data_IF_183786551663
#
_entry.id   IF_183786551663
#
_cell.length_a   1.000
_cell.length_b   1.000
_cell.length_c   1.000
_cell.angle_alpha   90.00
_cell.angle_beta   90.00
_cell.angle_gamma   90.00
#
_symmetry.space_group_name_H-M   'P 1'
#
loop_
_entity.id
_entity.type
_entity.pdbx_description
1 polymer ?
#
# COMPACT_ATOMS: atom_id res chain seq x y z
N UNK A 1 -21.26 -42.96 37.00
CA UNK A 1 -20.04 -42.48 35.70
C UNK A 1 -20.78 -42.41 34.30
N UNK A 2 -20.32 -41.36 33.64
CA UNK A 2 -18.73 -41.28 33.84
C UNK A 2 -18.08 -39.76 34.11
N UNK A 3 -16.63 -39.24 33.95
CA UNK A 3 -15.06 -39.05 34.61
C UNK A 3 -15.76 -37.32 33.91
N UNK A 4 -14.76 -36.58 34.57
CA UNK A 4 -14.41 -35.22 34.10
C UNK A 4 -13.63 -34.92 33.52
N UNK A 5 -12.98 -34.05 32.59
CA UNK A 5 -11.67 -33.37 32.63
C UNK A 5 -10.71 -32.26 33.52
N UNK A 6 -10.05 -32.85 33.36
CA UNK A 6 -8.64 -32.28 34.59
C UNK A 6 -8.85 -30.36 33.92
N UNK A 7 -8.24 -29.74 34.78
CA UNK A 7 -8.10 -28.01 35.05
C UNK A 7 -7.22 -27.58 35.21
N UNK A 8 -6.42 -26.92 34.16
CA UNK A 8 -5.22 -26.25 34.31
C UNK A 8 -4.84 -24.89 35.48
N UNK A 9 -3.55 -25.54 35.88
CA UNK A 9 -3.67 -24.22 36.53
C UNK A 9 -3.47 -22.77 36.50
N UNK A 10 -3.73 -21.71 37.19
CA UNK A 10 -3.17 -20.27 36.52
C UNK A 10 -1.85 -19.75 36.76
N UNK A 11 -1.27 -18.86 35.81
CA UNK A 11 0.01 -18.13 35.49
C UNK A 11 -0.04 -17.20 37.22
N UNK A 12 1.19 -16.79 37.80
CA UNK A 12 1.45 -16.11 38.70
C UNK A 12 2.05 -14.10 38.24
N UNK A 13 1.76 -13.55 38.48
CA UNK A 13 1.57 -12.29 38.80
C UNK A 13 3.38 -11.79 39.43
N UNK A 14 4.48 -11.53 38.47
CA UNK A 14 5.63 -10.66 39.05
C UNK A 14 5.45 -9.23 39.05
N UNK A 15 5.72 -8.43 40.24
CA UNK A 15 5.79 -6.86 40.31
C UNK A 15 7.21 -5.87 40.13
N UNK A 16 7.24 -5.14 39.57
CA UNK A 16 7.78 -4.07 39.34
C UNK A 16 9.45 -4.39 40.79
N UNK A 17 10.37 -3.58 39.90
CA UNK A 17 11.33 -2.84 41.04
C UNK A 17 11.93 -1.85 39.82
N UNK A 18 12.03 -0.76 41.28
CA UNK A 18 12.93 0.59 40.68
C UNK A 18 14.09 1.04 41.22
N UNK A 19 14.47 1.92 40.16
CA UNK A 19 15.93 2.99 40.57
C UNK A 19 16.70 2.94 41.30
N UNK A 20 18.14 3.08 40.32
CA UNK A 20 18.46 4.24 41.42
C UNK A 20 19.60 4.86 40.22
N UNK A 21 19.65 6.36 40.31
CA UNK A 21 20.38 7.24 39.41
C UNK A 21 21.22 7.84 40.42
N UNK A 22 22.62 8.39 40.40
CA UNK A 22 22.94 9.02 41.37
C UNK A 22 24.42 9.45 41.24
N UNK A 23 24.20 10.69 40.80
CA UNK A 23 25.15 12.18 40.52
C UNK A 23 26.61 11.78 41.49
N UNK A 24 27.21 11.91 41.27
CA UNK A 24 28.48 12.85 41.93
C UNK A 24 29.69 13.51 41.43
N UNK A 25 29.90 15.11 41.74
CA UNK A 25 30.58 15.88 41.56
C UNK A 25 31.84 16.16 42.00
N UNK A 26 33.18 16.43 41.92
CA UNK A 26 33.62 17.58 42.06
C UNK A 26 35.77 16.25 42.75
N UNK A 27 36.90 17.20 41.98
CA UNK A 27 37.65 17.80 42.27
C UNK A 27 39.01 17.03 41.94
N UNK A 28 40.30 16.35 41.28
CA UNK A 28 41.93 17.10 41.60
C UNK A 28 42.56 16.22 42.75
N UNK A 29 43.39 15.64 41.92
CA UNK A 29 44.63 15.21 43.25
C UNK A 29 45.56 14.21 42.90
N UNK A 30 46.49 14.36 42.05
CA UNK A 30 47.42 13.34 42.08
C UNK A 30 47.71 12.00 41.04
N UNK A 31 48.30 12.05 39.76
CA UNK A 31 49.00 11.28 39.08
C UNK A 31 50.18 10.19 39.94
N UNK A 32 50.19 9.16 40.57
CA UNK A 32 51.33 8.33 40.00
C UNK A 32 51.05 7.08 39.00
N UNK A 33 52.04 6.84 37.97
CA UNK A 33 52.52 6.37 37.10
C UNK A 33 52.53 4.66 37.37
N UNK A 34 51.70 3.88 36.67
CA UNK A 34 52.13 2.71 35.90
C UNK A 34 50.95 1.95 35.40
N UNK A 35 50.76 2.21 34.38
CA UNK A 35 49.81 1.28 33.56
C UNK A 35 50.02 1.41 32.21
N UNK A 36 49.93 -0.43 30.91
CA UNK A 36 50.01 0.04 29.78
C UNK A 36 49.26 1.05 29.33
N UNK A 37 49.91 1.57 27.93
CA UNK A 37 49.35 1.95 26.77
C UNK A 37 48.31 0.91 26.11
N UNK A 38 47.12 0.42 26.31
CA UNK A 38 46.45 -0.55 25.58
C UNK A 38 46.23 0.74 24.85
N UNK A 39 45.96 -0.19 23.42
CA UNK A 39 45.51 0.42 22.28
C UNK A 39 44.20 1.36 21.89
N UNK A 40 44.59 2.94 21.55
CA UNK A 40 43.37 3.46 20.95
C UNK A 40 42.06 2.46 20.45
N UNK A 41 40.82 2.17 20.90
CA UNK A 41 39.89 1.84 20.13
C UNK A 41 39.79 1.76 18.55
N UNK A 42 39.83 0.81 17.78
CA UNK A 42 40.02 0.58 16.07
C UNK A 42 38.38 1.78 15.93
N UNK A 43 38.64 3.07 15.88
CA UNK A 43 37.65 3.87 15.16
C UNK A 43 36.67 2.91 14.29
N UNK A 44 35.86 2.71 14.70
CA UNK A 44 34.56 2.19 13.87
C UNK A 44 34.84 2.97 12.81
N UNK A 45 34.73 1.79 11.41
CA UNK A 45 34.39 2.71 10.34
C UNK A 45 33.24 3.20 9.85
N UNK A 46 32.97 4.99 9.83
CA UNK A 46 31.44 5.18 10.16
C UNK A 46 30.90 3.83 9.15
N UNK A 47 29.60 3.70 10.42
CA UNK A 47 28.37 3.02 9.68
C UNK A 47 27.59 3.95 8.48
N UNK A 48 27.71 3.02 7.27
CA UNK A 48 26.70 3.59 6.20
C UNK A 48 25.45 4.19 7.03
N UNK A 49 24.77 5.49 6.88
CA UNK A 49 23.90 6.11 7.02
C UNK A 49 23.24 5.15 6.58
N UNK A 50 21.50 5.20 7.49
CA UNK A 50 20.78 4.24 6.82
C UNK A 50 20.00 4.78 5.83
N UNK A 51 20.76 4.42 4.46
CA UNK A 51 19.86 4.83 2.87
C UNK A 51 18.44 5.17 3.69
N UNK A 52 17.65 5.43 2.79
CA UNK A 52 16.16 5.19 2.54
C UNK A 52 16.20 3.53 2.64
N UNK A 53 15.64 2.58 3.51
CA UNK A 53 15.21 1.12 3.04
C UNK A 53 14.22 1.17 2.34
N UNK A 54 14.61 1.02 0.86
CA UNK A 54 13.27 0.54 0.06
C UNK A 54 12.52 -0.16 0.79
N UNK A 55 11.23 0.29 1.00
CA UNK A 55 10.00 -1.30 2.05
C UNK A 55 9.17 -1.07 0.67
N UNK A 56 9.19 -0.96 -0.42
CA UNK A 56 8.32 -0.78 -1.34
C UNK A 56 7.92 -2.66 -1.27
N UNK A 57 7.25 -3.34 -1.13
CA UNK A 57 6.95 -4.41 -1.89
C UNK A 57 5.84 -4.29 -3.09
N UNK A 58 6.86 -5.10 -3.91
CA UNK A 58 6.32 -5.62 -5.08
C UNK A 58 6.15 -7.31 -5.44
N UNK A 59 4.80 -7.73 -5.99
CA UNK A 59 4.65 -9.16 -6.10
C UNK A 59 5.63 -9.56 -7.17
N UNK A 60 6.10 -10.87 -7.52
CA UNK A 60 6.60 -11.79 -8.27
C UNK A 60 5.35 -11.62 -9.19
N UNK A 61 5.40 -11.02 -10.94
CA UNK A 61 4.46 -11.45 -12.13
C UNK A 61 4.49 -12.65 -12.38
N UNK A 62 3.78 -13.47 -12.88
CA UNK A 62 3.37 -14.49 -13.18
C UNK A 62 2.83 -14.35 -14.58
N UNK A 63 4.03 -14.50 -15.54
CA UNK A 63 3.27 -14.58 -17.46
C UNK A 63 2.34 -15.46 -17.52
N UNK A 64 1.31 -14.79 -18.20
CA UNK A 64 0.17 -16.22 -18.68
C UNK A 64 0.84 -17.26 -19.80
N UNK A 65 0.42 -18.42 -19.49
CA UNK A 65 1.55 -19.48 -20.56
C UNK A 65 0.43 -19.08 -21.75
N UNK A 66 1.46 -19.90 -22.62
CA UNK A 66 0.57 -20.20 -24.09
C UNK A 66 -0.15 -21.28 -23.77
N UNK A 67 -1.80 -21.08 -24.03
CA UNK A 67 -2.68 -22.12 -23.98
C UNK A 67 -3.36 -22.21 -25.36
N UNK A 68 -3.46 -23.97 -25.74
CA UNK A 68 -4.16 -24.32 -26.70
C UNK A 68 -5.51 -24.46 -26.86
N UNK A 69 -6.56 -23.48 -27.11
CA UNK A 69 -7.96 -23.11 -27.22
C UNK A 69 -8.81 -24.49 -27.51
N UNK A 70 -8.09 -25.77 -28.66
CA UNK A 70 -8.86 -26.74 -28.75
C UNK A 70 -8.99 -27.91 -27.41
N UNK A 71 -8.21 -27.54 -26.45
CA UNK A 71 -8.52 -28.41 -25.33
C UNK A 71 -8.77 -27.23 -23.91
N UNK A 72 -8.25 -25.68 -23.90
CA UNK A 72 -9.11 -24.92 -22.82
C UNK A 72 -9.03 -23.72 -23.82
N UNK A 73 -10.71 -23.60 -24.29
CA UNK A 73 -11.17 -22.69 -25.19
C UNK A 73 -11.98 -21.56 -24.01
N UNK A 74 -11.50 -21.51 -22.86
CA UNK A 74 -12.18 -20.45 -21.76
C UNK A 74 -11.11 -19.26 -21.42
N UNK A 75 -11.02 -18.41 -21.47
CA UNK A 75 -10.60 -17.49 -20.63
C UNK A 75 -11.20 -16.60 -19.95
N UNK A 76 -10.41 -16.48 -18.39
CA UNK A 76 -10.85 -16.07 -17.33
C UNK A 76 -10.15 -14.51 -16.66
N UNK A 77 -10.63 -13.53 -16.65
CA UNK A 77 -9.72 -12.10 -16.59
C UNK A 77 -10.49 -11.36 -15.31
N UNK A 78 -10.20 -10.71 -14.00
CA UNK A 78 -10.38 -9.98 -13.07
C UNK A 78 -11.74 -8.84 -13.85
N UNK A 79 -12.51 -7.97 -13.34
CA UNK A 79 -13.15 -6.91 -14.11
C UNK A 79 -12.42 -5.65 -12.73
N UNK A 80 -11.58 -6.37 -12.05
CA UNK A 80 -10.45 -4.45 -11.34
C UNK A 80 -9.49 -4.71 -11.94
N UNK A 81 -9.84 -3.04 -11.50
CA UNK A 81 -8.60 -2.19 -12.53
C UNK A 81 -7.98 -1.38 -11.68
N UNK A 82 -6.40 -2.09 -11.86
CA UNK A 82 -5.38 -1.17 -10.70
C UNK A 82 -4.80 -0.61 -11.99
N UNK A 83 -4.46 0.72 -11.32
CA UNK A 83 -3.36 1.30 -11.95
C UNK A 83 -1.73 2.51 -11.45
N UNK A 84 -2.01 2.12 -10.59
CA UNK A 84 -1.03 2.05 -9.71
C UNK A 84 0.55 2.09 -10.34
N UNK A 85 1.21 0.96 -10.59
CA UNK A 85 1.81 0.32 -11.12
C UNK A 85 2.79 1.48 -11.96
N UNK A 86 1.74 2.29 -13.12
CA UNK A 86 1.97 3.10 -14.24
C UNK A 86 2.28 4.61 -13.42
N UNK A 87 1.85 4.69 -12.67
CA UNK A 87 2.01 6.20 -12.09
C UNK A 87 3.35 5.82 -10.96
N UNK A 88 3.64 4.95 -10.38
CA UNK A 88 4.99 4.49 -10.15
C UNK A 88 5.90 4.56 -10.80
N UNK A 89 5.42 4.09 -12.03
CA UNK A 89 6.76 3.42 -13.03
C UNK A 89 7.29 5.21 -13.63
N UNK A 90 6.25 5.96 -14.03
CA UNK A 90 6.39 7.32 -14.21
C UNK A 90 7.05 8.35 -13.19
N UNK A 91 6.84 7.81 -12.01
CA UNK A 91 7.49 8.25 -10.61
C UNK A 91 8.93 8.37 -10.60
N UNK A 92 9.70 7.13 -11.04
CA UNK A 92 10.64 6.58 -11.40
C UNK A 92 11.23 7.05 -12.41
N UNK A 93 11.15 7.49 -13.41
CA UNK A 93 11.06 8.07 -14.84
C UNK A 93 11.23 9.25 -14.80
N UNK A 94 10.64 9.93 -14.62
CA UNK A 94 10.62 11.49 -14.28
C UNK A 94 12.14 11.81 -13.17
N UNK A 95 12.14 11.15 -12.33
CA UNK A 95 13.29 11.30 -11.58
C UNK A 95 14.85 10.62 -12.46
N UNK A 96 14.64 9.78 -13.56
CA UNK A 96 15.63 9.76 -14.64
C UNK A 96 16.39 8.29 -13.78
N UNK A 97 15.11 7.60 -13.17
CA UNK A 97 15.77 6.57 -12.33
C UNK A 97 14.55 5.45 -13.19
N UNK A 98 15.71 3.89 -13.44
CA UNK A 98 14.77 2.85 -13.87
C UNK A 98 14.38 2.40 -12.93
N UNK A 99 13.27 1.97 -12.85
CA UNK A 99 12.25 1.24 -11.95
C UNK A 99 12.62 -0.24 -11.59
N UNK A 100 12.26 -0.80 -10.76
CA UNK A 100 12.65 -2.03 -10.36
C UNK A 100 11.47 -3.03 -11.67
N UNK A 101 11.62 -4.56 -11.77
CA UNK A 101 10.89 -4.97 -12.55
C UNK A 101 9.80 -5.46 -12.50
N UNK A 102 9.13 -5.50 -10.81
CA UNK A 102 8.57 -6.09 -10.31
C UNK A 102 7.81 -5.03 -10.23
N UNK A 103 7.48 -3.76 -10.32
CA UNK A 103 7.05 -2.69 -10.00
C UNK A 103 6.58 -2.33 -11.52
N UNK A 104 6.83 -3.15 -12.50
CA UNK A 104 5.91 -3.24 -13.54
C UNK A 104 5.22 -3.73 -13.84
N UNK A 105 3.94 -3.41 -13.75
CA UNK A 105 2.77 -4.98 -13.90
C UNK A 105 1.90 -4.30 -15.48
N UNK A 106 2.17 -5.24 -16.61
CA UNK A 106 1.43 -4.92 -17.97
C UNK A 106 0.22 -4.55 -17.90
N UNK A 107 -0.63 -5.38 -16.98
CA UNK A 107 -2.01 -5.07 -17.29
C UNK A 107 -2.48 -3.64 -16.32
N UNK A 108 -1.39 -3.00 -15.59
CA UNK A 108 -1.95 -1.74 -15.03
C UNK A 108 -1.21 -0.75 -15.64
N UNK A 109 -0.37 -0.93 -16.93
CA UNK A 109 0.05 0.06 -17.82
C UNK A 109 -0.74 -0.13 -18.77
N UNK A 110 -1.91 -0.83 -19.68
CA UNK A 110 -2.34 -0.79 -20.51
C UNK A 110 -4.24 -0.29 -20.28
N UNK A 111 -4.34 -0.62 -18.41
CA UNK A 111 -5.90 0.02 -18.07
C UNK A 111 -5.42 0.91 -17.54
N UNK A 112 -4.48 1.71 -17.47
CA UNK A 112 -3.86 3.21 -16.38
C UNK A 112 -4.63 4.06 -17.47
N UNK A 113 -5.26 4.27 -18.85
CA UNK A 113 -5.96 5.13 -19.91
C UNK A 113 -7.04 4.91 -19.85
N UNK A 114 -7.55 5.83 -19.78
CA UNK A 114 -9.16 5.89 -20.22
C UNK A 114 -9.66 5.88 -21.54
N UNK A 115 -10.38 4.71 -21.89
CA UNK A 115 -10.93 4.35 -23.75
C UNK A 115 -12.01 4.63 -23.73
N UNK A 116 -12.46 5.33 -24.71
CA UNK A 116 -13.66 5.86 -25.19
C UNK A 116 -14.64 4.71 -25.87
N UNK A 117 -14.83 3.89 -24.53
CA UNK A 117 -15.47 2.81 -25.05
C UNK A 117 -17.24 3.01 -24.82
N UNK A 118 -18.37 2.42 -25.59
CA UNK A 118 -19.25 2.96 -25.50
C UNK A 118 -19.86 2.40 -24.49
N UNK A 119 -20.56 3.30 -23.64
CA UNK A 119 -21.19 2.83 -22.10
C UNK A 119 -22.73 2.10 -22.60
N UNK A 120 -22.82 1.31 -21.66
CA UNK A 120 -24.45 0.29 -21.81
C UNK A 120 -25.49 1.30 -21.71
N UNK A 121 -26.37 1.04 -22.57
CA UNK A 121 -27.98 2.35 -22.28
C UNK A 121 -28.23 1.69 -20.82
N UNK A 122 -28.15 0.50 -20.19
CA UNK A 122 -29.31 0.26 -19.32
C UNK A 122 -28.60 -0.49 -18.18
N UNK A 123 -28.99 -0.38 -16.89
CA UNK A 123 -28.47 -1.39 -15.90
C UNK A 123 -28.76 -2.95 -16.01
N UNK A 124 -30.01 -2.96 -16.78
CA UNK A 124 -30.48 -4.66 -17.71
C UNK A 124 -28.59 -5.48 -18.00
N UNK A 125 -28.47 -4.35 -18.87
CA UNK A 125 -26.98 -4.43 -19.54
C UNK A 125 -25.51 -4.10 -18.57
N UNK A 126 -25.41 -4.50 -17.51
CA UNK A 126 -24.45 -3.86 -16.66
C UNK A 126 -23.05 -3.74 -16.98
N UNK A 127 -22.28 -4.54 -18.30
CA UNK A 127 -21.47 -4.05 -18.76
C UNK A 127 -21.53 -4.17 -20.14
N UNK A 128 -20.47 -3.55 -20.89
CA UNK A 128 -20.74 -3.63 -22.26
C UNK A 128 -18.79 -4.10 -22.91
N UNK A 129 -18.77 -5.29 -23.95
CA UNK A 129 -17.40 -5.75 -24.64
C UNK A 129 -17.12 -5.28 -25.96
N UNK A 130 -15.86 -4.53 -25.97
CA UNK A 130 -15.43 -4.45 -27.39
C UNK A 130 -14.40 -5.35 -27.73
N UNK A 131 -14.50 -6.20 -28.55
CA UNK A 131 -13.03 -7.03 -28.96
C UNK A 131 -12.48 -6.19 -30.32
N UNK A 132 -11.38 -6.01 -30.74
CA UNK A 132 -10.26 -5.30 -31.97
C UNK A 132 -9.23 -6.57 -32.16
N UNK A 133 -8.98 -6.96 -33.41
CA UNK A 133 -8.13 -7.63 -33.59
C UNK A 133 -7.42 -6.67 -34.10
N UNK A 134 -5.84 -6.81 -34.48
CA UNK A 134 -4.85 -6.23 -34.66
C UNK A 134 -3.89 -6.81 -35.13
N UNK A 135 -2.95 -6.83 -36.45
CA UNK A 135 -1.78 -7.39 -36.93
C UNK A 135 -0.69 -7.23 -35.84
N UNK A 136 -0.08 -7.79 -35.54
CA UNK A 136 0.88 -8.30 -34.54
C UNK A 136 2.14 -7.74 -35.17
N UNK A 137 2.78 -6.41 -34.57
CA UNK A 137 3.69 -6.07 -35.28
C UNK A 137 5.65 -6.43 -34.81
N UNK A 138 5.34 -7.68 -33.57
CA UNK A 138 6.67 -8.45 -33.74
C UNK A 138 6.30 -9.58 -33.96
N UNK A 139 4.98 -10.23 -34.71
CA UNK A 139 5.36 -11.27 -35.32
C UNK A 139 4.09 -11.55 -36.09
N UNK A 140 4.14 -11.78 -37.31
CA UNK A 140 3.12 -11.82 -38.69
C UNK A 140 2.66 -13.22 -38.26
N UNK A 141 2.81 -14.19 -37.92
CA UNK A 141 2.12 -15.30 -38.29
C UNK A 141 1.08 -15.19 -36.91
N UNK A 142 0.60 -14.01 -36.22
CA UNK A 142 -0.34 -13.51 -34.87
C UNK A 142 -0.80 -12.53 -34.77
N UNK A 143 -1.94 -12.34 -33.86
CA UNK A 143 -3.09 -11.25 -34.10
C UNK A 143 -2.93 -10.75 -32.80
N UNK A 144 -3.20 -9.25 -32.57
CA UNK A 144 -3.31 -8.96 -31.05
C UNK A 144 -4.67 -8.86 -31.16
N UNK A 145 -5.20 -9.47 -30.40
CA UNK A 145 -6.72 -8.99 -29.76
C UNK A 145 -6.83 -8.30 -27.95
N UNK A 146 -7.44 -7.29 -28.40
CA UNK A 146 -7.76 -6.34 -26.97
C UNK A 146 -9.46 -6.23 -26.81
N UNK A 147 -9.76 -6.75 -25.63
CA UNK A 147 -10.68 -6.73 -25.26
C UNK A 147 -10.88 -5.50 -24.14
N UNK A 148 -12.21 -4.83 -24.76
CA UNK A 148 -12.45 -3.65 -23.59
C UNK A 148 -13.80 -3.77 -22.97
N UNK A 149 -13.56 -4.25 -21.33
CA UNK A 149 -15.21 -3.92 -21.36
C UNK A 149 -15.51 -2.87 -20.77
N UNK A 150 -16.53 -2.04 -20.57
CA UNK A 150 -17.60 -0.69 -19.92
C UNK A 150 -18.32 -1.02 -19.09
N UNK A 151 -18.37 -0.61 -17.87
CA UNK A 151 -19.87 -1.00 -17.07
C UNK A 151 -20.74 0.10 -17.45
N UNK A 152 -21.75 -0.19 -17.16
CA UNK A 152 -22.94 0.93 -17.12
C UNK A 152 -22.50 2.47 -15.73
N UNK A 153 -22.27 3.50 -16.58
CA UNK A 153 -22.25 4.68 -15.05
C UNK A 153 -23.64 5.04 -14.70
N UNK A 154 -23.63 5.00 -13.65
CA UNK A 154 -24.14 5.20 -12.66
C UNK A 154 -24.78 6.94 -12.35
N UNK A 155 -25.77 7.49 -13.20
CA UNK A 155 -26.14 9.58 -13.38
C UNK A 155 -25.91 9.67 -12.06
N UNK A 156 -25.01 10.99 -11.77
CA UNK A 156 -24.80 11.57 -10.63
C UNK A 156 -25.98 11.62 -9.90
N UNK A 157 -26.28 11.61 -8.47
CA UNK A 157 -27.16 11.67 -8.08
C UNK A 157 -28.15 10.27 -8.09
N UNK A 158 -27.92 9.40 -8.80
CA UNK A 158 -28.71 8.36 -8.35
C UNK A 158 -27.54 7.44 -7.62
N UNK A 159 -26.48 7.75 -7.50
CA UNK A 159 -25.50 6.69 -6.84
C UNK A 159 -25.70 6.72 -5.17
N UNK A 160 -25.88 5.12 -4.64
CA UNK A 160 -25.99 5.29 -3.37
C UNK A 160 -25.18 5.77 -2.52
N UNK A 161 -25.28 6.87 -1.50
CA UNK A 161 -24.39 7.07 -0.56
C UNK A 161 -23.50 6.07 0.01
N UNK A 162 -21.90 6.20 0.13
CA UNK A 162 -21.35 5.09 -0.15
C UNK A 162 -20.88 5.67 1.55
N UNK A 163 -20.28 4.25 2.26
CA UNK A 163 -19.34 4.58 3.92
C UNK A 163 -18.08 4.11 3.47
N UNK A 164 -17.23 4.86 3.48
CA UNK A 164 -15.39 4.93 2.88
C UNK A 164 -14.65 4.63 4.46
N UNK A 165 -14.51 3.49 4.55
CA UNK A 165 -13.66 3.31 5.96
C UNK A 165 -12.28 3.39 5.91
N UNK A 166 -11.00 4.19 6.01
CA UNK A 166 -9.89 3.98 5.92
C UNK A 166 -9.06 3.32 6.73
N UNK A 167 -8.33 2.45 6.88
CA UNK A 167 -6.94 1.87 7.50
C UNK A 167 -5.58 2.44 7.38
N UNK A 168 -5.11 3.23 8.25
CA UNK A 168 -3.88 4.48 7.80
C UNK A 168 -3.06 3.74 8.62
N UNK A 169 -1.56 3.39 8.38
CA UNK A 169 -0.26 3.34 8.32
C UNK A 169 0.03 5.07 8.89
N UNK A 170 0.10 4.94 10.59
CA UNK A 170 1.41 6.29 10.86
C UNK A 170 2.78 6.21 11.72
N UNK A 171 2.79 4.48 11.63
CA UNK A 171 4.49 4.63 11.85
C UNK A 171 5.32 5.32 10.96
N UNK A 172 6.33 5.42 12.15
CA UNK A 172 7.26 6.23 11.49
C UNK A 172 8.14 5.73 9.99
N UNK A 173 7.70 4.68 10.00
CA UNK A 173 8.40 4.95 8.27
C UNK A 173 7.67 5.67 6.81
N UNK A 174 6.29 5.51 7.50
CA UNK A 174 5.60 6.82 6.81
C UNK A 174 5.48 8.34 6.53
N UNK A 175 6.81 8.76 7.10
CA UNK A 175 7.25 9.95 7.60
C UNK A 175 7.55 10.37 6.02
N UNK A 176 8.14 9.88 5.20
CA UNK A 176 8.01 10.25 3.57
C UNK A 176 7.46 11.38 3.00
N UNK A 177 8.00 12.49 2.48
CA UNK A 177 6.70 13.35 1.43
C UNK A 177 6.17 12.50 0.18
N UNK A 178 6.05 10.92 -0.02
CA UNK A 178 5.41 10.07 -1.07
C UNK A 178 4.52 9.35 -0.21
N UNK A 179 4.82 9.23 0.95
CA UNK A 179 3.82 8.77 2.15
C UNK A 179 2.65 9.05 2.34
N UNK A 180 2.72 9.16 3.79
CA UNK A 180 1.96 9.50 4.64
C UNK A 180 1.06 11.11 4.14
N UNK A 181 2.21 11.66 4.35
CA UNK A 181 1.80 13.19 3.20
C UNK A 181 1.33 13.31 1.89
N UNK A 182 1.23 12.81 1.16
CA UNK A 182 1.09 12.13 -0.23
C UNK A 182 -0.25 11.72 0.15
N UNK A 183 -0.96 10.92 1.16
CA UNK A 183 -2.05 10.22 1.66
C UNK A 183 -2.99 11.10 2.14
N UNK A 184 -2.28 12.03 2.71
CA UNK A 184 -3.56 13.00 3.44
C UNK A 184 -3.87 13.86 1.94
N UNK A 185 -2.83 14.53 1.17
CA UNK A 185 -3.64 15.28 0.38
C UNK A 185 -4.19 14.48 -0.61
N UNK A 186 -3.88 13.07 -1.05
CA UNK A 186 -4.83 12.55 -1.92
C UNK A 186 -6.30 12.42 -1.05
N UNK A 187 -6.44 11.98 0.45
CA UNK A 187 -7.54 12.26 0.66
C UNK A 187 -8.51 13.33 0.92
N UNK A 188 -7.85 14.83 1.22
CA UNK A 188 -8.16 15.83 0.76
C UNK A 188 -8.83 16.07 -1.01
N UNK A 189 -8.03 15.45 -1.88
CA UNK A 189 -8.82 15.25 -3.11
C UNK A 189 -9.85 14.67 -3.16
N UNK A 190 -9.82 13.75 -2.53
CA UNK A 190 -11.41 12.59 -2.14
C UNK A 190 -12.57 12.96 -1.59
N UNK A 191 -12.47 13.58 -0.78
CA UNK A 191 -13.35 14.81 -0.12
C UNK A 191 -13.96 15.24 -0.93
N UNK A 192 -13.59 16.13 -1.63
CA UNK A 192 -14.43 16.65 -2.65
C UNK A 192 -14.79 16.42 -3.88
N UNK A 193 -14.58 15.28 -3.65
CA UNK A 193 -15.74 14.53 -4.89
C UNK A 193 -17.05 13.56 -4.37
N UNK A 194 -16.74 13.42 -2.62
CA UNK A 194 -17.55 12.98 -1.97
C UNK A 194 -19.39 13.97 -2.29
N UNK A 195 -20.06 12.90 -2.49
CA UNK A 195 -21.95 13.56 -2.11
C UNK A 195 -22.07 14.02 -0.31
N UNK A 196 -22.82 14.63 -0.12
CA UNK A 196 -23.23 14.95 1.64
C UNK A 196 -23.90 13.74 1.74
N UNK A 197 -24.27 13.26 1.94
CA UNK A 197 -24.73 11.71 2.50
C UNK A 197 -23.73 10.43 2.63
N UNK A 198 -22.53 11.25 2.13
CA UNK A 198 -21.67 9.75 2.19
C UNK A 198 -20.45 10.09 3.12
N UNK A 199 -19.76 8.96 4.03
CA UNK A 199 -19.46 8.91 4.99
C UNK A 199 -17.74 8.59 5.00
N UNK A 200 -17.54 8.82 5.69
CA UNK A 200 -16.03 8.69 5.93
C UNK A 200 -15.38 8.21 7.20
N UNK A 201 -14.68 7.57 7.67
CA UNK A 201 -14.32 7.12 8.34
C UNK A 201 -12.33 6.43 8.81
N UNK A 202 -11.97 6.61 9.53
CA UNK A 202 -10.36 6.86 9.58
C UNK A 202 -10.07 5.59 11.02
N UNK A 203 -9.18 4.52 10.74
CA UNK A 203 -8.74 4.03 11.81
C UNK A 203 -7.39 4.03 11.57
N UNK A 204 -6.54 4.40 12.71
CA UNK A 204 -5.01 4.87 12.76
C UNK A 204 -4.41 3.09 13.43
N UNK A 205 -3.09 2.68 12.47
CA UNK A 205 -2.79 1.45 13.06
C UNK A 205 -1.21 2.55 12.97
N UNK A 206 -0.65 1.96 14.44
CA UNK A 206 1.34 2.36 15.03
C UNK A 206 1.46 1.89 16.09
N UNK A 207 1.42 0.39 16.41
CA UNK A 207 1.70 -0.07 18.05
C UNK A 207 0.51 -0.72 18.60
N UNK A 208 -0.85 0.36 18.23
CA UNK A 208 -2.15 0.38 18.69
C UNK A 208 -3.15 0.46 17.83
N UNK A 209 -3.90 0.13 17.62
CA UNK A 209 -5.61 0.12 16.90
C UNK A 209 -6.23 1.18 17.31
N UNK A 210 -6.84 2.13 16.67
CA UNK A 210 -7.35 2.95 16.92
C UNK A 210 -8.51 3.74 16.17
N UNK A 211 -9.66 3.89 16.44
CA UNK A 211 -10.48 4.60 15.71
C UNK A 211 -10.14 6.30 15.84
N UNK A 212 -10.20 7.04 14.53
CA UNK A 212 -9.22 8.50 15.21
C UNK A 212 -10.43 9.36 14.71
N UNK A 213 -11.27 8.59 13.78
CA UNK A 213 -12.48 9.40 12.81
C UNK A 213 -13.36 8.76 12.66
N UNK A 214 -14.55 8.78 13.80
CA UNK A 214 -15.39 7.82 13.36
C UNK A 214 -16.50 8.45 12.45
N UNK A 215 -17.85 7.40 12.02
CA UNK A 215 -18.14 7.95 10.47
C UNK A 215 -18.80 8.77 10.62
N UNK A 216 -18.24 10.25 9.88
CA UNK A 216 -18.41 11.66 9.43
C UNK A 216 -18.76 11.64 8.37
N UNK A 217 -19.95 12.55 8.57
CA UNK A 217 -20.92 12.71 6.62
C UNK A 217 -20.11 13.33 6.31
N UNK A 218 -19.57 13.28 4.92
CA UNK A 218 -18.54 14.74 3.95
C UNK A 218 -19.25 15.86 4.05
N UNK A 219 -20.79 16.15 4.31
CA UNK A 219 -21.27 17.46 4.50
C UNK A 219 -21.10 18.11 5.93
N UNK A 220 -20.39 17.46 6.83
CA UNK A 220 -19.75 18.08 7.79
C UNK A 220 -18.48 18.56 8.09
N UNK A 221 -17.83 18.04 6.87
CA UNK A 221 -16.30 18.58 6.44
C UNK A 221 -15.76 19.90 7.04
N UNK A 222 -14.95 20.01 7.84
CA UNK A 222 -14.44 21.18 8.51
C UNK A 222 -13.59 21.93 7.61
N UNK A 223 -13.46 23.42 7.05
CA UNK A 223 -12.84 23.60 6.12
C UNK A 223 -10.99 23.65 6.78
#
# INVERSE_FOLDING_TARGET
PPSSPDAVAPMQEQTADQVTVTGSRIATGQLTSNSPVAGLPPQQPPQPMPGDIDRERYEDVEINPVAVTSEDPVSTFSIDVDTASYSNVRRFLNRGELPPTDAVRIEEMVNYFTYDYPLPESMDTPFGANVTVLPNPWNADTELMHIGIQGYDIPEGERPGANLVFLIDVSGSMSSPDKLPLAVSAMHMLTDTLAPEDRVSIVVYAGAAGAILEPTRAADREC
#
